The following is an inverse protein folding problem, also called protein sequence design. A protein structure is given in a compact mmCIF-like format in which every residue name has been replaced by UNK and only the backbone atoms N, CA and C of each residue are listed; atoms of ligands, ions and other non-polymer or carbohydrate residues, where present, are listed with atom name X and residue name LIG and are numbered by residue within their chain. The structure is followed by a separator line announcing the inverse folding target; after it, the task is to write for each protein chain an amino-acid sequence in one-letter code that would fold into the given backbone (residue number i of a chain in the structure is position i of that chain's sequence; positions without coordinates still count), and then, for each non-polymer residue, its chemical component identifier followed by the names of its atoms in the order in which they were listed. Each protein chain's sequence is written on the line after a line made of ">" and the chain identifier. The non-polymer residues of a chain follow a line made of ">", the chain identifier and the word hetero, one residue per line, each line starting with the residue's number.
data_IF_604933848757
#
_entry.id   IF_604933848757
#
_cell.length_a   1.000
_cell.length_b   1.000
_cell.length_c   1.000
_cell.angle_alpha   90.00
_cell.angle_beta   90.00
_cell.angle_gamma   90.00
#
_symmetry.space_group_name_H-M   'P 1'
#
loop_
_entity.id
_entity.type
_entity.pdbx_description
1 polymer ?
#
# COMPACT_ATOMS: atom_id res chain seq x y z
N UNK A 1 -7.04 -10.05 -11.37
CA UNK A 1 -6.16 -9.02 -10.82
C UNK A 1 -5.94 -8.20 -12.16
N UNK A 2 -6.15 -7.19 -12.48
CA UNK A 2 -6.24 -6.02 -13.10
C UNK A 2 -5.35 -4.71 -13.21
N UNK A 3 -4.42 -4.22 -14.08
CA UNK A 3 -3.82 -2.85 -13.67
C UNK A 3 -5.08 -1.57 -14.12
N UNK A 4 -4.09 -0.71 -13.26
CA UNK A 4 -4.69 0.52 -12.97
C UNK A 4 -3.27 1.12 -13.47
N UNK A 5 -3.32 1.98 -14.49
CA UNK A 5 -1.60 2.52 -14.87
C UNK A 5 -0.58 1.40 -15.30
N UNK A 6 -1.19 0.71 -16.19
CA UNK A 6 -0.12 -0.48 -16.53
C UNK A 6 0.99 0.30 -16.88
N UNK A 7 2.35 -0.59 -16.36
CA UNK A 7 3.21 -0.12 -16.47
C UNK A 7 4.11 -0.85 -17.81
N UNK A 8 5.09 -0.11 -18.61
CA UNK A 8 5.33 -0.73 -19.78
C UNK A 8 6.71 -2.22 -20.07
N UNK A 9 6.79 -2.11 -18.58
CA UNK A 9 7.96 -3.32 -18.51
C UNK A 9 7.63 -4.00 -17.19
N UNK A 10 6.47 -5.41 -17.33
CA UNK A 10 6.29 -6.26 -16.11
C UNK A 10 6.10 -7.75 -16.67
N UNK A 11 6.42 -8.51 -15.72
CA UNK A 11 6.20 -10.03 -15.88
C UNK A 11 5.92 -10.61 -14.64
N UNK A 12 5.34 -11.99 -14.31
CA UNK A 12 5.00 -13.31 -13.72
C UNK A 12 5.48 -14.08 -14.05
N UNK A 13 6.46 -14.67 -12.77
CA UNK A 13 6.75 -15.48 -12.65
C UNK A 13 6.51 -16.48 -11.36
N UNK A 14 5.74 -17.46 -11.20
CA UNK A 14 5.00 -17.79 -10.25
C UNK A 14 3.94 -17.10 -9.76
N UNK A 15 4.35 -16.94 -8.51
CA UNK A 15 3.36 -15.95 -7.11
C UNK A 15 4.27 -14.53 -7.31
N UNK A 16 5.24 -14.41 -8.34
CA UNK A 16 6.31 -13.28 -8.41
C UNK A 16 5.56 -12.23 -9.27
N UNK A 17 5.50 -10.97 -9.22
CA UNK A 17 5.28 -9.61 -10.21
C UNK A 17 6.80 -9.08 -10.18
N UNK A 18 7.08 -8.64 -11.26
CA UNK A 18 8.35 -8.01 -11.27
C UNK A 18 7.99 -6.88 -12.11
N UNK A 19 8.52 -5.43 -11.99
CA UNK A 19 7.98 -4.62 -13.03
C UNK A 19 9.12 -3.53 -12.83
N UNK A 20 9.53 -2.40 -14.05
CA UNK A 20 10.21 -1.47 -14.08
C UNK A 20 9.02 -0.84 -13.54
N UNK A 21 9.12 0.31 -12.14
CA UNK A 21 8.74 1.48 -12.18
C UNK A 21 8.37 2.71 -13.06
N UNK A 22 7.67 3.16 -13.92
CA UNK A 22 6.98 3.93 -14.30
C UNK A 22 7.58 5.24 -14.02
N UNK A 23 8.73 5.93 -14.58
CA UNK A 23 9.24 7.27 -14.36
C UNK A 23 7.76 8.40 -13.95
N UNK A 24 8.13 9.28 -13.23
CA UNK A 24 7.69 10.39 -13.01
C UNK A 24 6.40 10.19 -13.31
N UNK A 25 5.88 9.42 -11.64
CA UNK A 25 4.63 8.97 -11.21
C UNK A 25 4.25 8.98 -10.07
N UNK A 26 3.28 9.45 -9.66
CA UNK A 26 2.56 9.39 -8.05
C UNK A 26 1.23 8.71 -7.46
N UNK A 27 0.93 8.90 -6.13
CA UNK A 27 -0.11 9.35 -5.99
C UNK A 27 -0.16 10.30 -5.17
N UNK A 28 -0.88 11.41 -4.96
CA UNK A 28 -0.71 12.63 -4.43
C UNK A 28 -1.60 13.27 -4.57
N UNK A 29 -2.65 13.78 -3.52
CA UNK A 29 -3.83 15.30 -3.38
C UNK A 29 -3.13 16.32 -2.84
N UNK A 30 -3.07 17.69 -3.16
CA UNK A 30 -3.23 18.78 -3.14
C UNK A 30 -2.49 19.05 -1.83
N UNK A 31 -2.33 18.65 -0.56
CA UNK A 31 -1.80 18.83 0.21
C UNK A 31 -0.18 19.46 0.44
N UNK A 32 0.21 20.64 0.80
CA UNK A 32 1.02 20.93 0.78
C UNK A 32 1.83 21.35 -0.84
N UNK A 33 1.75 20.45 -1.74
CA UNK A 33 1.82 20.56 -2.88
C UNK A 33 1.63 21.26 -4.31
N UNK A 34 -0.11 21.37 -3.54
CA UNK A 34 -0.89 22.09 -4.34
C UNK A 34 -1.79 21.04 -5.43
N UNK A 35 -0.50 20.10 -6.34
CA UNK A 35 -0.98 18.99 -7.11
C UNK A 35 -1.99 17.64 -6.78
N UNK A 36 -2.55 17.03 -8.29
CA UNK A 36 -2.64 16.01 -7.65
C UNK A 36 -2.40 15.06 -9.02
N UNK A 37 -1.89 13.95 -8.58
CA UNK A 37 -1.33 13.28 -9.61
C UNK A 37 -1.95 11.53 -9.00
N UNK A 38 -2.44 10.47 -9.78
CA UNK A 38 -2.78 9.84 -9.74
C UNK A 38 -2.34 8.96 -10.83
N UNK A 39 -1.35 8.39 -11.34
CA UNK A 39 -0.93 7.65 -12.16
C UNK A 39 0.45 6.32 -12.00
N UNK A 40 0.78 6.23 -10.98
CA UNK A 40 1.76 4.77 -10.40
C UNK A 40 0.53 3.86 -10.99
N UNK A 41 1.95 2.75 -11.18
CA UNK A 41 1.18 1.66 -11.70
C UNK A 41 0.69 1.30 -10.48
N UNK A 42 -0.94 0.26 -10.25
CA UNK A 42 -1.23 -0.22 -9.42
C UNK A 42 -1.96 -1.92 -10.11
N UNK A 43 -1.74 -3.11 -9.25
CA UNK A 43 -2.19 -4.04 -10.16
C UNK A 43 -3.19 -4.59 -8.37
N UNK A 44 -4.40 -4.66 -9.52
CA UNK A 44 -5.24 -4.67 -7.97
C UNK A 44 -6.89 -5.75 -8.66
N UNK A 45 -7.45 -6.27 -7.57
CA UNK A 45 -8.70 -6.76 -7.83
C UNK A 45 -9.87 -5.85 -6.92
N UNK A 46 -11.00 -6.03 -7.28
CA UNK A 46 -11.85 -5.88 -6.46
C UNK A 46 -12.00 -6.41 -5.61
N UNK A 47 -12.53 -6.36 -4.32
CA UNK A 47 -12.96 -6.67 -2.89
C UNK A 47 -13.74 -6.36 -2.31
N UNK A 48 -14.83 -7.14 -1.43
CA UNK A 48 -16.13 -6.30 -0.32
C UNK A 48 -15.74 -6.83 1.18
N UNK A 49 -16.04 -6.43 1.79
CA UNK A 49 -16.00 -7.20 3.19
C UNK A 49 -14.47 -6.97 3.73
N UNK A 50 -14.79 -7.40 5.25
CA UNK A 50 -13.28 -7.48 6.12
C UNK A 50 -12.25 -8.53 5.28
N UNK A 51 -11.06 -8.18 5.39
CA UNK A 51 -9.65 -8.64 5.13
C UNK A 51 -8.43 -8.71 5.17
N UNK A 52 -7.88 -9.80 5.56
CA UNK A 52 -6.35 -9.36 5.51
C UNK A 52 -5.70 -9.45 4.40
N UNK A 53 -4.96 -8.35 3.69
CA UNK A 53 -4.14 -8.86 2.56
C UNK A 53 -2.37 -8.81 3.17
N UNK A 54 -1.49 -9.16 2.72
CA UNK A 54 -0.04 -9.31 2.76
C UNK A 54 0.54 -9.61 1.24
N UNK A 55 2.05 -8.52 1.51
CA UNK A 55 2.65 -8.54 0.33
C UNK A 55 4.14 -9.00 0.79
N UNK A 56 5.25 -9.42 0.88
CA UNK A 56 6.40 -9.57 0.74
C UNK A 56 7.06 -8.25 -0.73
N UNK A 57 7.73 -7.09 -0.44
CA UNK A 57 8.43 -6.58 -0.91
C UNK A 57 9.57 -6.54 -1.15
N UNK A 58 10.51 -6.40 -2.49
CA UNK A 58 11.83 -5.84 -2.64
C UNK A 58 11.94 -4.53 -3.70
N UNK A 59 12.76 -3.36 -3.28
CA UNK A 59 12.74 -2.52 -4.28
C UNK A 59 14.18 -2.04 -4.14
N UNK A 60 14.75 -1.27 -5.66
CA UNK A 60 16.04 -1.35 -5.89
C UNK A 60 16.23 0.54 -6.06
N UNK A 61 15.58 1.27 -4.77
CA UNK A 61 15.30 2.26 -4.60
C UNK A 61 16.34 3.34 -5.01
N UNK A 62 16.84 4.09 -5.81
CA UNK A 62 17.29 5.15 -6.40
C UNK A 62 17.14 6.65 -5.85
N UNK A 63 15.52 7.18 -5.86
CA UNK A 63 15.40 8.76 -5.80
C UNK A 63 14.70 8.46 -4.88
N UNK A 64 14.84 10.18 -4.78
CA UNK A 64 13.92 10.72 -3.53
C UNK A 64 12.39 10.37 -3.93
N UNK A 65 11.71 10.12 -2.94
CA UNK A 65 10.42 9.22 -3.60
C UNK A 65 9.96 7.93 -4.18
N UNK A 66 10.68 7.31 -4.03
CA UNK A 66 10.55 5.90 -5.07
C UNK A 66 10.46 5.33 -4.43
N UNK A 67 8.72 4.78 -4.40
CA UNK A 67 8.40 3.88 -3.59
C UNK A 67 7.32 2.71 -3.85
N UNK A 68 6.98 1.84 -3.00
CA UNK A 68 5.82 0.72 -3.25
C UNK A 68 5.65 -0.16 -1.85
N UNK A 69 4.40 -0.58 -2.10
CA UNK A 69 3.80 -1.49 -1.39
C UNK A 69 2.00 -1.82 -1.86
N UNK A 70 1.46 -1.86 -1.00
CA UNK A 70 -0.13 -2.08 -0.88
C UNK A 70 -0.92 -0.95 -0.59
N UNK A 71 -1.84 -0.95 -2.02
CA UNK A 71 -3.06 0.42 -2.16
C UNK A 71 -3.94 -0.39 -2.11
N UNK A 72 -5.00 0.21 -0.79
CA UNK A 72 -6.45 -0.13 -0.98
C UNK A 72 -7.33 1.25 -1.12
N UNK A 73 -7.90 1.55 -2.07
CA UNK A 73 -8.60 2.31 -2.85
C UNK A 73 -10.17 2.56 -3.10
N UNK A 74 -10.95 3.24 -3.16
CA UNK A 74 -12.19 3.50 -3.65
C UNK A 74 -12.42 4.15 -4.99
N UNK A 75 -11.76 5.32 -4.83
CA UNK A 75 -11.74 6.14 -6.21
C UNK A 75 -10.36 6.80 -6.00
N UNK A 76 -10.59 8.10 -6.55
CA UNK A 76 -9.45 9.32 -6.97
C UNK A 76 -9.43 10.16 -5.53
N UNK A 77 -10.53 9.81 -4.62
CA UNK A 77 -10.16 10.47 -3.95
C UNK A 77 -9.98 9.91 -2.07
N UNK A 78 -10.46 8.62 -2.51
CA UNK A 78 -10.75 7.90 -0.87
C UNK A 78 -9.73 6.68 -1.29
N UNK A 79 -8.20 6.99 -0.93
CA UNK A 79 -7.66 5.69 -1.03
C UNK A 79 -6.41 5.89 0.10
N UNK A 80 -5.66 4.12 0.84
CA UNK A 80 -4.42 4.57 1.30
C UNK A 80 -3.27 3.84 0.82
N UNK A 81 -2.30 4.17 0.30
CA UNK A 81 -0.77 3.80 0.08
C UNK A 81 -0.25 3.27 1.29
N UNK A 82 0.66 2.11 1.59
CA UNK A 82 1.39 1.56 2.07
C UNK A 82 2.54 0.99 1.84
N UNK A 83 3.43 1.10 2.18
CA UNK A 83 4.68 0.51 2.10
C UNK A 83 6.09 1.08 2.22
N UNK A 84 7.05 0.95 1.58
CA UNK A 84 8.32 1.83 1.73
C UNK A 84 8.78 2.74 0.91
N UNK A 85 8.90 3.94 1.10
CA UNK A 85 9.52 5.54 0.36
C UNK A 85 10.61 5.80 0.92
N UNK A 86 11.74 5.96 -0.18
CA UNK A 86 13.10 6.10 -0.11
C UNK A 86 12.95 8.08 -0.15
N UNK A 87 13.05 8.22 1.37
CA UNK A 87 13.44 9.98 1.34
C UNK A 87 14.43 10.35 2.20
N UNK A 88 15.41 11.20 1.63
CA UNK A 88 16.54 11.86 2.32
C UNK A 88 17.66 10.67 2.22
N UNK A 89 17.69 9.90 1.15
CA UNK A 89 19.05 8.95 1.11
C UNK A 89 18.11 7.91 2.33
N UNK A 90 17.44 6.96 2.83
CA UNK A 90 16.98 6.95 3.49
C UNK A 90 15.49 6.16 3.39
N UNK A 91 15.87 4.52 3.67
CA UNK A 91 14.18 3.70 3.70
C UNK A 91 13.42 3.77 5.26
N UNK A 92 11.92 4.62 4.59
CA UNK A 92 11.30 4.37 5.29
C UNK A 92 10.10 3.49 5.34
N UNK A 93 9.26 3.06 6.37
CA UNK A 93 8.08 3.08 6.17
C UNK A 93 7.04 3.75 6.24
N UNK A 94 6.12 4.08 4.99
CA UNK A 94 5.19 4.86 4.37
C UNK A 94 3.71 4.61 4.49
N UNK A 95 2.70 5.59 4.81
CA UNK A 95 1.64 5.68 4.95
C UNK A 95 0.96 7.16 3.85
N UNK A 96 0.36 6.98 3.47
CA UNK A 96 -0.43 8.40 2.58
C UNK A 96 -1.85 7.37 2.75
N UNK A 97 -2.63 8.24 3.57
CA UNK A 97 -3.94 8.21 3.88
C UNK A 97 -4.96 9.73 3.19
N UNK A 98 -5.44 9.00 2.06
CA UNK A 98 -5.85 10.09 1.03
C UNK A 98 -8.06 10.06 1.51
N UNK A 99 -8.33 11.45 1.82
CA UNK A 99 -9.70 11.72 2.31
C UNK A 99 -9.85 13.14 1.37
N UNK A 100 -9.80 13.34 0.17
CA UNK A 100 -10.46 14.31 -0.25
C UNK A 100 -8.17 14.83 -0.31
N UNK A 101 -7.73 15.25 0.13
CA UNK A 101 -6.65 15.23 0.71
C UNK A 101 -5.38 14.22 1.01
N UNK A 102 -4.24 14.13 1.08
CA UNK A 102 -3.37 13.51 1.13
C UNK A 102 -2.74 13.69 2.30
N UNK A 103 -2.66 13.01 3.36
CA UNK A 103 -2.50 12.73 4.71
C UNK A 103 -1.32 12.12 5.38
N UNK A 104 0.53 11.99 5.09
CA UNK A 104 1.99 11.69 4.65
C UNK A 104 2.41 11.53 6.34
N UNK A 105 2.48 10.15 6.40
CA UNK A 105 3.94 9.73 7.61
C UNK A 105 4.67 9.26 7.01
N UNK A 106 5.99 9.16 7.78
CA UNK A 106 7.32 8.12 7.54
C UNK A 106 7.46 7.69 8.90
N UNK A 107 8.22 6.81 8.75
CA UNK A 107 9.21 6.60 10.13
C UNK A 107 10.47 5.40 9.44
N UNK A 108 11.45 6.11 9.66
CA UNK A 108 13.31 5.92 9.46
C UNK A 108 13.11 4.53 9.54
N UNK A 109 13.67 3.55 9.10
CA UNK A 109 14.21 2.23 9.09
C UNK A 109 15.23 2.20 10.10
N UNK A 110 15.86 1.67 11.12
CA UNK A 110 16.93 1.77 11.46
C UNK A 110 17.78 0.72 10.75
N UNK A 111 17.18 -0.47 10.27
CA UNK A 111 17.88 -1.24 9.45
C UNK A 111 17.44 -1.51 8.17
N UNK A 112 18.71 -1.45 7.11
CA UNK A 112 18.30 -1.01 5.70
C UNK A 112 17.63 -2.82 5.34
N UNK A 113 16.06 -3.38 5.27
CA UNK A 113 15.87 -4.68 4.50
C UNK A 113 15.99 -4.86 3.53
N UNK A 114 16.93 -6.14 3.15
CA UNK A 114 16.60 -6.18 1.62
C UNK A 114 15.10 -6.50 0.93
N UNK A 115 14.17 -6.52 2.22
CA UNK A 115 12.53 -7.11 1.75
C UNK A 115 12.02 -7.00 2.96
N UNK A 116 10.73 -6.04 2.92
CA UNK A 116 9.76 -6.17 3.66
C UNK A 116 8.71 -6.43 3.48
N UNK A 117 8.38 -7.05 4.65
CA UNK A 117 6.69 -7.84 4.73
C UNK A 117 5.81 -6.63 5.19
N UNK A 118 4.45 -6.33 4.16
CA UNK A 118 3.62 -5.40 4.39
C UNK A 118 2.12 -6.06 4.66
N UNK A 119 1.57 -6.21 5.96
CA UNK A 119 -0.16 -6.74 5.93
C UNK A 119 -0.66 -5.10 6.36
N UNK A 120 -2.18 -5.48 5.66
CA UNK A 120 -3.45 -4.45 6.23
C UNK A 120 -4.41 -5.54 6.29
N UNK A 121 -5.02 -5.03 7.65
CA UNK A 121 -6.25 -6.05 7.66
C UNK A 121 -7.45 -4.32 7.57
N UNK A 122 -8.39 -5.26 7.19
CA UNK A 122 -9.57 -3.98 7.00
C UNK A 122 -10.85 -4.50 7.75
N UNK A 123 -11.00 -3.76 9.26
CA UNK A 123 -12.55 -4.16 9.78
C UNK A 123 -13.10 -3.18 10.40
N UNK A 124 -14.38 -3.37 10.34
CA UNK A 124 -14.99 -2.10 10.68
C UNK A 124 -14.70 -1.29 9.55
N UNK A 125 -14.38 0.26 10.12
CA UNK A 125 -14.27 1.59 9.36
C UNK A 125 -12.83 1.71 9.60
N UNK A 126 -11.70 0.88 9.63
CA UNK A 126 -10.61 0.80 9.34
C UNK A 126 -9.65 0.39 8.85
N UNK A 127 -8.75 0.77 8.46
CA UNK A 127 -7.15 -0.19 8.11
C UNK A 127 -5.86 0.16 9.22
N UNK A 128 -5.90 -1.50 9.64
CA UNK A 128 -4.71 -1.67 10.64
C UNK A 128 -3.54 -1.51 9.58
N UNK A 129 -2.46 -1.03 9.43
CA UNK A 129 -1.17 -1.12 8.55
C UNK A 129 -0.05 -1.47 9.53
N UNK A 130 0.28 -2.48 9.28
CA UNK A 130 1.91 -3.59 10.07
C UNK A 130 2.65 -3.75 8.96
N UNK A 131 3.86 -3.93 9.28
CA UNK A 131 5.26 -4.42 8.85
C UNK A 131 6.26 -5.61 9.36
N UNK A 132 7.07 -6.06 8.70
CA UNK A 132 7.57 -7.32 9.46
C UNK A 132 9.14 -7.47 8.46
N UNK A 133 10.12 -7.50 9.62
CA UNK A 133 11.57 -8.03 8.82
C UNK A 133 11.46 -9.39 8.40
N UNK A 134 10.52 -10.20 9.08
CA UNK A 134 10.50 -11.61 9.30
C UNK A 134 9.41 -12.30 9.21
N UNK A 135 8.09 -11.71 8.88
CA UNK A 135 7.09 -12.14 8.20
C UNK A 135 6.35 -13.05 9.74
N UNK A 136 7.11 -12.74 10.84
CA UNK A 136 6.46 -13.76 12.00
C UNK A 136 6.13 -12.32 12.73
N UNK A 137 6.75 -11.61 13.17
CA UNK A 137 6.72 -9.99 14.09
C UNK A 137 6.49 -9.29 13.33
N UNK A 138 5.00 -8.57 13.49
CA UNK A 138 4.70 -7.60 12.96
C UNK A 138 4.26 -6.64 14.18
N UNK A 139 5.16 -5.06 13.18
CA UNK A 139 4.84 -4.13 14.32
C UNK A 139 4.01 -3.14 13.02
N UNK A 140 3.17 -2.65 14.39
CA UNK A 140 2.10 -1.80 14.00
C UNK A 140 2.28 -0.21 13.47
N UNK A 141 2.26 0.16 12.19
CA UNK A 141 2.43 1.86 11.50
C UNK A 141 1.31 2.65 12.09
N UNK A 142 0.36 2.35 11.47
CA UNK A 142 -0.68 2.71 11.45
C UNK A 142 -2.20 2.32 11.73
N UNK A 143 -3.54 3.27 12.72
CA UNK A 143 -4.97 2.80 12.76
C UNK A 143 -5.09 4.05 11.75
N UNK A 144 -6.13 3.63 10.76
CA UNK A 144 -6.54 4.90 10.13
C UNK A 144 -8.19 4.26 9.43
N UNK A 145 -8.92 5.49 9.58
CA UNK A 145 -10.29 5.31 9.16
C UNK A 145 -10.48 5.38 8.04
N UNK A 146 -10.87 4.46 7.33
CA UNK A 146 -11.63 3.93 6.32
C UNK A 146 -13.02 3.75 6.15
N UNK A 147 -13.91 4.08 5.07
CA UNK A 147 -15.27 3.52 5.46
C UNK A 147 -15.53 2.27 4.80
N UNK A 148 -16.36 1.50 5.53
CA UNK A 148 -16.54 0.27 5.74
C UNK A 148 -17.54 -0.46 5.01
N UNK A 149 -18.63 0.27 3.85
CA UNK A 149 -20.13 -0.10 3.15
C UNK A 149 -19.23 0.28 1.30
N UNK A 150 -18.15 0.02 1.32
CA UNK A 150 -18.09 0.00 -0.60
C UNK A 150 -17.10 -1.47 -0.45
N UNK A 151 -17.52 -1.81 -2.10
CA UNK A 151 -15.85 -2.79 -2.67
C UNK A 151 -14.71 -1.74 -2.52
N UNK A 152 -13.94 -2.62 -2.61
CA UNK A 152 -12.89 -1.52 -2.71
C UNK A 152 -11.22 -2.39 -3.44
N UNK A 153 -10.77 -1.38 -4.76
CA UNK A 153 -9.34 -1.69 -4.95
C UNK A 153 -8.52 -2.30 -4.78
N UNK A 154 -8.02 -3.40 -3.98
CA UNK A 154 -7.17 -3.73 -3.19
C UNK A 154 -5.59 -4.39 -4.06
N UNK A 155 -4.43 -3.86 -4.05
CA UNK A 155 -3.21 -4.59 -4.76
C UNK A 155 -2.47 -4.14 -4.12
N UNK A 156 -1.13 -4.26 -5.28
CA UNK A 156 0.47 -3.85 -5.33
C UNK A 156 0.28 -2.57 -5.88
N UNK A 157 1.14 -1.81 -5.84
CA UNK A 157 1.64 0.05 -6.02
C UNK A 157 2.75 0.69 -6.05
N UNK A 158 3.28 1.07 -6.94
CA UNK A 158 4.74 1.83 -7.08
C UNK A 158 4.18 2.81 -7.64
N UNK A 159 5.40 3.76 -7.40
CA UNK A 159 5.63 5.23 -7.76
C UNK A 159 7.17 5.84 -7.98
N UNK A 160 7.84 6.64 -8.79
CA UNK A 160 8.93 7.07 -9.29
C UNK A 160 8.39 8.69 -9.04
N UNK A 161 8.15 9.36 -8.15
CA UNK A 161 7.80 11.05 -8.47
C UNK A 161 9.38 11.58 -9.09
N UNK A 162 10.38 11.92 -8.65
CA UNK A 162 11.26 12.45 -8.46
C UNK A 162 12.79 11.58 -9.91
N UNK A 163 12.38 10.12 -9.76
CA UNK A 163 13.11 9.38 -10.55
C UNK A 163 12.75 9.05 -11.65
N UNK A 164 13.71 8.08 -12.23
CA UNK A 164 13.46 7.15 -13.42
C UNK A 164 13.43 6.30 -13.44
N UNK A 165 12.30 5.46 -12.48
CA UNK A 165 11.88 4.37 -12.36
C UNK A 165 12.95 3.92 -11.61
N UNK A 166 12.42 2.71 -10.93
CA UNK A 166 13.33 1.69 -10.26
C UNK A 166 12.69 -0.07 -10.42
N UNK A 167 13.37 -1.03 -10.17
CA UNK A 167 13.49 -2.09 -10.25
C UNK A 167 12.59 -2.69 -9.19
N UNK A 168 11.04 -3.37 -8.96
CA UNK A 168 10.25 -3.14 -7.82
C UNK A 168 10.22 -4.90 -7.88
N UNK A 169 9.93 -5.59 -6.92
CA UNK A 169 9.50 -7.21 -6.84
C UNK A 169 8.53 -7.76 -6.05
N UNK A 170 6.87 -7.58 -6.20
CA UNK A 170 6.12 -8.16 -5.22
C UNK A 170 6.13 -9.47 -5.32
N UNK A 171 6.31 -10.36 -4.28
CA UNK A 171 6.14 -11.87 -3.98
C UNK A 171 5.15 -11.87 -2.55
N UNK A 172 4.78 -13.44 -2.85
CA UNK A 172 3.70 -13.48 -1.56
C UNK A 172 2.67 -12.86 -1.82
N UNK A 173 1.57 -12.12 -2.61
CA UNK A 173 0.49 -11.74 -2.61
C UNK A 173 -0.25 -12.73 -2.37
N UNK A 174 -1.28 -12.27 -0.59
CA UNK A 174 -2.65 -13.29 -0.37
C UNK A 174 -3.21 -11.81 -0.21
N UNK A 175 -4.68 -12.73 -0.14
CA UNK A 175 -5.57 -12.22 1.12
C UNK A 175 -6.80 -12.82 1.04
N UNK A 176 -7.06 -12.67 2.55
CA UNK A 176 -7.40 -13.47 3.25
C UNK A 176 -8.66 -12.85 3.57
N UNK A 177 -10.15 -13.54 3.28
CA UNK A 177 -11.17 -13.04 3.77
C UNK A 177 -11.25 -13.46 5.67
N UNK A 178 -11.80 -12.12 6.48
CA UNK A 178 -11.69 -12.16 8.04
C UNK A 178 -12.95 -12.56 7.89
N UNK A 179 -13.90 -13.30 9.07
CA UNK A 179 -15.38 -13.17 8.98
C UNK A 179 -15.98 -11.96 10.53
N UNK A 180 -16.66 -11.38 9.80
CA UNK A 180 -16.97 -10.20 10.78
C UNK A 180 -17.21 -10.02 12.09
N UNK A 181 -16.09 -10.82 13.28
CA UNK A 181 -16.48 -11.39 14.70
C UNK A 181 -16.23 -10.26 15.08
N UNK A 182 -15.55 -8.96 15.08
CA UNK A 182 -15.25 -8.05 16.01
C UNK A 182 -16.91 -7.24 16.05
N UNK A 183 -17.35 -6.84 15.07
CA UNK A 183 -19.14 -6.34 15.01
C UNK A 183 -20.20 -7.29 15.31
N UNK A 184 -20.23 -8.93 15.29
CA UNK A 184 -20.90 -9.26 15.65
C UNK A 184 -20.73 -9.38 17.39
N UNK A 185 -18.95 -9.88 18.28
CA UNK A 185 -19.38 -9.28 19.45
C UNK A 185 -19.24 -7.75 20.19
N UNK A 186 -19.05 -6.71 19.16
CA UNK A 186 -19.38 -5.37 19.53
C UNK A 186 -20.84 -5.03 19.97
N UNK A 187 -21.57 -6.00 18.77
CA UNK A 187 -23.16 -5.80 19.07
C UNK A 187 -23.75 -6.89 19.84
N UNK A 188 -22.87 -7.43 20.32
CA UNK A 188 -23.48 -8.65 21.03
C UNK A 188 -22.98 -7.83 22.84
N UNK A 189 -22.15 -7.25 23.02
CA UNK A 189 -21.86 -6.14 24.38
C UNK A 189 -22.64 -4.86 24.43
N UNK A 190 -22.81 -3.98 23.23
CA UNK A 190 -23.89 -3.19 23.19
C UNK A 190 -24.58 -2.93 23.30
N UNK A 191 -25.81 -4.10 22.74
CA UNK A 191 -27.03 -4.60 22.42
C UNK A 191 -28.35 -4.42 23.42
#
# INVERSE_FOLDING_TARGET
>A
MQWFNQPDQWSFEGNKLSLFVTPKTDYWRTTHYGFTVDDGPFYYRTLGGEFEVKVKITGDFKNRYDQMGLMIRINEKIWIKTGIEFVNEKINVSAVVTNERSDWSIVELTTYPKSLWLKVIRQLDALEIFYSHDDITYTMMRLAYFPDNRPVMVGMTAASPDGNGFDALFEEFEIKHIPDTKRIKWLEYNG
#
